data_IF_489099814822
#
_entry.id   IF_489099814822
#
_cell.length_a   1.000
_cell.length_b   1.000
_cell.length_c   1.000
_cell.angle_alpha   90.00
_cell.angle_beta   90.00
_cell.angle_gamma   90.00
#
_symmetry.space_group_name_H-M   'P 1'
#
loop_
_entity.id
_entity.type
_entity.pdbx_description
1 polymer ?
#
# COMPACT_ATOMS: atom_id res chain seq x y z
N UNK A 1 -8.35 -0.52 6.05
CA UNK A 1 -7.27 -0.56 5.46
C UNK A 1 -7.20 -1.03 3.80
N UNK A 2 -8.29 -2.11 3.65
CA UNK A 2 -9.10 -2.25 2.22
C UNK A 2 -9.83 -1.05 1.55
N UNK A 3 -10.85 -0.47 2.43
CA UNK A 3 -11.62 0.09 1.66
C UNK A 3 -10.77 1.41 1.71
N UNK A 4 -9.62 2.04 2.36
CA UNK A 4 -8.64 3.20 1.89
C UNK A 4 -8.11 2.28 0.34
N UNK A 5 -7.78 1.33 0.38
CA UNK A 5 -6.91 0.43 -0.73
C UNK A 5 -7.96 0.84 -2.09
N UNK A 6 -9.28 0.40 -2.07
CA UNK A 6 -10.36 0.48 -2.90
C UNK A 6 -10.51 1.90 -3.12
N UNK A 7 -10.18 2.46 -2.49
CA UNK A 7 -10.82 4.03 -2.52
C UNK A 7 -9.38 5.24 -3.43
N UNK A 8 -8.57 4.43 -3.01
CA UNK A 8 -7.08 4.96 -3.51
C UNK A 8 -6.46 4.74 -4.58
N UNK A 9 -6.12 3.61 -4.16
CA UNK A 9 -5.66 2.53 -5.68
C UNK A 9 -5.79 3.19 -7.59
N UNK A 10 -7.01 3.77 -7.47
CA UNK A 10 -7.42 4.62 -8.57
C UNK A 10 -6.70 5.65 -9.10
N UNK A 11 -6.21 6.37 -7.83
CA UNK A 11 -5.33 7.55 -7.55
C UNK A 11 -3.56 7.10 -7.21
N UNK A 12 -3.41 6.19 -7.55
CA UNK A 12 -2.05 5.71 -7.25
C UNK A 12 -1.36 5.15 -5.61
N UNK A 13 -2.31 4.63 -4.55
CA UNK A 13 -2.21 4.45 -3.79
C UNK A 13 -2.74 5.42 -2.26
N UNK A 14 -2.39 6.41 -2.41
CA UNK A 14 -2.57 7.43 -1.70
C UNK A 14 -1.72 7.32 0.02
N UNK A 15 -0.08 7.16 -0.73
CA UNK A 15 1.02 7.45 0.15
C UNK A 15 0.97 8.16 1.23
N UNK A 16 0.92 9.93 0.63
CA UNK A 16 0.74 10.77 1.39
C UNK A 16 -0.60 10.40 2.54
N UNK A 17 -1.34 9.98 2.84
CA UNK A 17 -2.65 9.93 3.71
C UNK A 17 -1.92 8.86 4.50
N UNK A 18 -1.40 7.47 4.14
CA UNK A 18 -1.00 6.67 4.52
C UNK A 18 -0.79 6.80 6.43
N UNK A 19 0.25 7.70 6.26
CA UNK A 19 1.17 7.96 7.79
C UNK A 19 0.12 8.56 8.83
N UNK A 20 -0.35 9.74 8.11
CA UNK A 20 -1.53 10.64 8.83
C UNK A 20 -2.86 9.36 9.42
N UNK A 21 -3.30 8.78 8.43
CA UNK A 21 -4.56 8.15 8.55
C UNK A 21 -3.99 6.64 9.69
N UNK A 22 -3.23 6.24 9.32
CA UNK A 22 -2.87 4.52 10.28
C UNK A 22 -1.58 4.77 11.28
N UNK A 23 -0.52 5.77 10.93
CA UNK A 23 0.60 5.60 11.92
C UNK A 23 1.54 4.71 11.51
N UNK A 24 1.22 4.50 10.50
CA UNK A 24 2.44 3.30 10.02
C UNK A 24 3.01 3.83 8.48
N UNK A 25 4.29 3.28 8.09
CA UNK A 25 4.58 3.83 6.64
C UNK A 25 4.09 3.24 5.68
N UNK A 26 4.10 3.50 4.23
CA UNK A 26 3.63 2.60 3.11
C UNK A 26 4.09 1.41 2.80
N UNK A 27 5.17 1.36 3.21
CA UNK A 27 5.69 -0.20 2.90
C UNK A 27 5.05 -1.50 4.12
N UNK A 28 4.99 -0.42 5.03
CA UNK A 28 4.42 -1.34 6.04
C UNK A 28 2.67 -1.29 6.07
N UNK A 29 2.25 -0.89 5.42
CA UNK A 29 0.87 -0.52 4.44
C UNK A 29 0.49 -1.48 3.81
N UNK A 30 1.08 -1.21 2.81
CA UNK A 30 0.99 -2.71 1.40
C UNK A 30 1.46 -4.09 1.72
N UNK A 31 2.58 -4.30 3.15
CA UNK A 31 2.58 -5.62 3.31
C UNK A 31 1.84 -6.37 4.13
N UNK A 32 0.61 -5.33 4.99
CA UNK A 32 0.03 -5.62 5.87
C UNK A 32 -1.51 -6.06 4.87
N UNK A 33 -1.96 -5.18 3.89
CA UNK A 33 -2.44 -5.29 2.88
C UNK A 33 -2.92 -6.62 2.18
N UNK A 34 -1.24 -6.62 1.42
CA UNK A 34 -0.90 -7.68 0.90
C UNK A 34 -1.47 -8.96 1.57
N UNK A 35 -1.00 -9.23 2.91
CA UNK A 35 -1.39 -10.11 3.62
C UNK A 35 -2.84 -10.35 3.68
N UNK A 36 -3.24 -9.33 4.30
CA UNK A 36 -4.85 -9.52 4.02
C UNK A 36 -5.50 -10.17 2.99
N UNK A 37 -5.50 -9.16 1.47
CA UNK A 37 -5.81 -9.92 0.51
C UNK A 37 -5.68 -11.41 0.26
N UNK A 38 -4.21 -11.90 0.67
CA UNK A 38 -4.02 -13.34 0.74
C UNK A 38 -4.44 -14.12 1.38
N UNK A 39 -4.34 -14.00 2.77
CA UNK A 39 -4.90 -14.86 3.82
C UNK A 39 -6.47 -14.90 3.99
N UNK A 40 -7.07 -13.88 3.99
CA UNK A 40 -8.48 -13.95 4.04
C UNK A 40 -9.50 -14.47 2.97
N UNK A 41 -9.82 -15.45 3.35
CA UNK A 41 -11.12 -16.11 1.93
C UNK A 41 -12.23 -15.27 2.64
N UNK A 42 -12.35 -14.18 3.05
CA UNK A 42 -13.12 -13.74 4.01
C UNK A 42 -14.03 -12.46 3.31
N UNK A 43 -14.77 -12.57 2.22
CA UNK A 43 -16.25 -11.72 2.29
C UNK A 43 -15.73 -10.07 1.69
N UNK A 44 -16.76 -9.91 1.03
CA UNK A 44 -17.17 -8.24 0.34
C UNK A 44 -16.05 -7.29 -0.32
N UNK A 45 -15.26 -8.34 -0.72
CA UNK A 45 -14.67 -7.68 -2.12
C UNK A 45 -14.34 -9.22 -3.25
N UNK A 46 -14.52 -8.31 -4.39
CA UNK A 46 -14.79 -9.29 -6.06
C UNK A 46 -13.80 -9.85 -6.33
N UNK A 47 -13.48 -10.57 -6.40
CA UNK A 47 -12.04 -11.67 -7.28
C UNK A 47 -11.17 -10.72 -7.89
N UNK A 48 -12.13 -10.13 -8.85
CA UNK A 48 -11.46 -8.96 -9.61
C UNK A 48 -10.06 -7.80 -8.78
N UNK A 49 -11.45 -7.15 -7.84
CA UNK A 49 -10.83 -6.78 -6.70
C UNK A 49 -9.63 -6.87 -6.21
N UNK A 50 -9.97 -8.09 -5.65
CA UNK A 50 -8.82 -8.56 -5.15
C UNK A 50 -7.90 -8.95 -5.87
N UNK A 51 -7.46 -9.70 -6.59
CA UNK A 51 -6.72 -9.48 -7.86
C UNK A 51 -6.07 -8.72 -8.27
N UNK A 52 -6.57 -7.26 -8.38
CA UNK A 52 -6.11 -6.04 -8.92
C UNK A 52 -5.36 -5.26 -7.63
N UNK A 53 -5.71 -5.93 -6.33
CA UNK A 53 -5.26 -5.03 -5.50
C UNK A 53 -3.67 -5.83 -4.65
N UNK A 54 -4.60 -7.66 -4.99
CA UNK A 54 -2.65 -7.96 -4.84
C UNK A 54 -1.61 -8.14 -5.83
N UNK A 55 -2.08 -7.53 -6.89
CA UNK A 55 -0.93 -7.50 -8.64
C UNK A 55 -0.06 -6.03 -7.74
N UNK A 56 -1.30 -4.51 -7.35
CA UNK A 56 -1.32 -3.29 -7.28
C UNK A 56 0.06 -3.32 -5.87
N UNK A 57 -0.11 -4.21 -4.74
CA UNK A 57 0.52 -4.04 -4.04
C UNK A 57 2.08 -4.88 -3.86
N UNK A 58 1.86 -5.74 -4.87
CA UNK A 58 2.91 -6.67 -5.11
C UNK A 58 3.91 -5.45 -5.88
N UNK A 59 3.64 -4.47 -6.92
CA UNK A 59 4.20 -3.65 -7.68
C UNK A 59 5.31 -2.45 -6.66
N UNK A 60 4.18 -1.96 -5.87
CA UNK A 60 4.38 -0.62 -5.28
C UNK A 60 5.53 -1.44 -3.58
N UNK A 61 5.56 -2.72 -3.87
CA UNK A 61 6.36 -3.51 -2.54
C UNK A 61 8.11 -3.71 -3.78
N UNK A 62 7.53 -3.94 -4.79
CA UNK A 62 8.61 -4.23 -5.94
C UNK A 62 9.39 -2.82 -6.43
N UNK A 63 8.87 -2.25 -6.01
CA UNK A 63 9.17 -0.26 -6.42
C UNK A 63 9.53 0.41 -5.20
N UNK A 64 10.66 -0.11 -4.16
CA UNK A 64 10.67 0.52 -3.20
C UNK A 64 10.29 2.02 -3.45
N UNK A 65 9.06 2.60 -2.28
CA UNK A 65 8.88 3.81 -2.67
C UNK A 65 9.75 4.78 -3.02
N UNK A 66 10.47 5.31 -4.36
CA UNK A 66 11.38 6.34 -4.71
C UNK A 66 10.53 7.84 -4.01
N UNK A 67 10.46 8.06 -2.93
CA UNK A 67 9.59 8.78 -2.44
C UNK A 67 9.35 9.36 -0.74
N UNK A 68 10.73 9.80 -0.97
CA UNK A 68 11.11 10.39 0.83
C UNK A 68 11.58 9.51 2.12
N UNK A 69 12.66 9.23 1.75
CA UNK A 69 13.76 9.03 2.95
C UNK A 69 15.10 8.94 1.96
N UNK A 70 15.33 10.45 0.88
CA UNK A 70 16.43 10.80 0.75
C UNK A 70 16.87 11.73 1.00
N UNK A 71 17.25 11.71 2.72
CA UNK A 71 18.19 13.25 3.39
C UNK A 71 19.23 12.87 2.65
N UNK A 72 19.80 13.28 1.50
CA UNK A 72 21.13 13.67 1.69
C UNK A 72 21.54 14.12 2.88
N UNK A 73 22.35 13.82 3.65
CA UNK A 73 23.11 14.18 4.42
C UNK A 73 24.32 14.81 3.94
N UNK A 74 24.66 16.05 3.00
CA UNK A 74 25.63 16.38 2.79
C UNK A 74 26.77 16.80 3.62
N UNK A 75 27.93 16.13 3.80
CA UNK A 75 28.98 16.85 5.03
C UNK A 75 29.60 18.09 4.86
N UNK A 76 29.59 18.53 5.99
CA UNK A 76 30.80 18.78 6.37
C UNK A 76 31.21 18.67 7.35
#
# INVERSE_FOLDING_TARGET
>A
MLAFATKWSRFGGGDEYILPEFGITPVVFYKRLLTMVTSTLINDVDFATRTYLRDFCSSKLARPASGTAAVTRVAV
#
